data_IF_231535495669
#
_entry.id   IF_231535495669
#
_cell.length_a   1.000
_cell.length_b   1.000
_cell.length_c   1.000
_cell.angle_alpha   90.00
_cell.angle_beta   90.00
_cell.angle_gamma   90.00
#
_symmetry.space_group_name_H-M   'P 1'
#
loop_
_entity.id
_entity.type
_entity.pdbx_description
1 polymer ?
#
# COMPACT_ATOMS: atom_id res chain seq x y z
N UNK A 1 2.19 46.01 -40.95
CA UNK A 1 2.24 44.63 -40.03
C UNK A 1 1.62 44.58 -39.21
N UNK A 2 0.54 43.97 -38.95
CA UNK A 2 -0.01 43.81 -37.59
C UNK A 2 0.56 42.58 -36.60
N UNK A 3 0.69 42.63 -36.13
CA UNK A 3 0.83 41.79 -34.70
C UNK A 3 0.03 42.00 -33.25
N UNK A 4 -1.05 41.81 -33.66
CA UNK A 4 -2.11 40.66 -32.77
C UNK A 4 -2.11 39.42 -31.80
N UNK A 5 -2.56 40.27 -30.34
CA UNK A 5 -2.36 39.05 -29.26
C UNK A 5 -1.30 39.02 -28.64
N UNK A 6 -1.10 39.46 -27.31
CA UNK A 6 -2.26 39.03 -26.20
C UNK A 6 -3.21 37.85 -26.53
N UNK A 7 -3.02 36.73 -26.27
CA UNK A 7 -3.77 35.87 -25.15
C UNK A 7 -3.22 34.34 -25.20
N UNK A 8 -2.31 33.57 -24.21
CA UNK A 8 -2.82 32.21 -23.70
C UNK A 8 -2.04 31.96 -22.43
N UNK A 9 -3.16 32.59 -21.69
CA UNK A 9 -3.80 31.33 -20.93
C UNK A 9 -3.43 29.80 -20.73
N UNK A 10 -2.38 30.05 -19.82
CA UNK A 10 -2.28 28.41 -18.98
C UNK A 10 -2.39 28.55 -17.59
N UNK A 11 -3.29 28.91 -17.30
CA UNK A 11 -3.67 28.69 -15.92
C UNK A 11 -3.41 27.06 -14.80
N UNK A 12 -3.39 26.48 -13.93
CA UNK A 12 -3.18 25.38 -13.38
C UNK A 12 -1.86 24.45 -13.55
N UNK A 13 -0.94 25.56 -12.85
CA UNK A 13 0.30 24.67 -12.19
C UNK A 13 0.27 23.63 -10.94
N UNK A 14 -0.33 22.36 -11.55
CA UNK A 14 -0.22 21.12 -10.80
C UNK A 14 0.95 21.32 -9.99
N UNK A 15 0.28 22.10 -8.57
CA UNK A 15 1.31 21.39 -7.35
C UNK A 15 1.69 20.25 -7.23
N UNK A 16 3.69 20.18 -6.54
CA UNK A 16 3.95 18.97 -6.29
C UNK A 16 3.33 18.70 -4.96
N UNK A 17 2.51 17.32 -5.20
CA UNK A 17 1.98 16.37 -4.41
C UNK A 17 1.33 15.38 -5.26
N UNK A 18 2.13 14.14 -5.14
CA UNK A 18 1.49 13.24 -5.21
C UNK A 18 2.32 12.20 -5.59
N UNK A 19 3.88 12.11 -4.35
CA UNK A 19 4.59 10.89 -4.43
C UNK A 19 3.58 9.72 -4.95
N UNK A 20 3.73 8.39 -5.76
CA UNK A 20 3.02 7.72 -5.68
C UNK A 20 3.44 6.99 -4.25
N UNK A 21 2.12 6.59 -3.53
CA UNK A 21 1.90 5.54 -2.08
C UNK A 21 3.09 4.54 -2.42
N UNK A 22 3.99 4.38 -1.90
CA UNK A 22 5.20 3.38 -2.52
C UNK A 22 4.29 1.98 -2.19
N UNK A 23 4.57 1.45 -3.13
CA UNK A 23 3.55 0.15 -3.33
C UNK A 23 4.57 -0.72 -2.65
N UNK A 24 4.32 -1.44 -1.50
CA UNK A 24 4.81 -2.30 -0.43
C UNK A 24 5.53 -3.22 -1.04
N UNK A 25 5.05 -3.73 -1.65
CA UNK A 25 5.16 -4.97 -2.84
C UNK A 25 6.80 -4.68 -3.08
N UNK A 26 6.56 -3.82 -4.21
CA UNK A 26 7.85 -2.80 -5.03
C UNK A 26 9.17 -3.00 -4.07
N UNK A 27 8.38 -2.37 -3.04
CA UNK A 27 9.79 -2.74 -1.53
C UNK A 27 10.02 -3.87 -1.01
N UNK A 28 9.12 -4.82 -0.79
CA UNK A 28 9.03 -5.93 0.16
C UNK A 28 9.99 -7.38 -0.72
N UNK A 29 11.34 -6.90 -1.37
CA UNK A 29 12.28 -7.85 -1.85
C UNK A 29 12.65 -8.87 -0.56
N UNK A 30 12.05 -10.08 -0.87
CA UNK A 30 12.47 -10.74 0.30
C UNK A 30 14.02 -11.01 0.19
N UNK A 31 14.81 -10.89 1.47
CA UNK A 31 15.79 -11.45 1.55
C UNK A 31 15.96 -13.20 1.87
N UNK A 32 16.67 -13.60 1.24
CA UNK A 32 16.90 -15.07 1.02
C UNK A 32 17.90 -15.80 1.58
N UNK A 33 18.74 -14.84 2.51
CA UNK A 33 19.50 -15.15 3.12
C UNK A 33 18.53 -15.90 4.71
N UNK A 34 17.88 -15.24 4.92
CA UNK A 34 17.41 -16.03 6.24
C UNK A 34 16.70 -16.95 6.26
N UNK A 35 16.11 -17.68 4.98
CA UNK A 35 15.35 -18.94 4.77
C UNK A 35 15.58 -19.66 5.02
N UNK A 36 15.22 -20.60 6.02
CA UNK A 36 14.98 -21.66 6.50
C UNK A 36 14.43 -22.79 5.73
N UNK A 37 14.78 -24.30 5.66
CA UNK A 37 14.22 -25.08 5.34
C UNK A 37 13.62 -25.98 6.21
N UNK A 38 12.10 -26.30 6.31
CA UNK A 38 11.66 -27.15 7.23
C UNK A 38 11.31 -28.22 7.08
N UNK A 39 11.20 -29.32 7.55
CA UNK A 39 10.30 -30.56 7.00
C UNK A 39 9.16 -30.80 7.16
N UNK A 40 7.99 -30.83 6.21
CA UNK A 40 6.82 -30.83 6.52
C UNK A 40 5.97 -31.88 7.94
N UNK A 41 6.54 -32.81 8.19
CA UNK A 41 6.45 -33.40 9.50
C UNK A 41 7.19 -33.17 11.06
N UNK A 42 8.10 -32.07 10.67
CA UNK A 42 8.30 -31.47 12.12
C UNK A 42 7.37 -30.66 12.65
N UNK A 43 7.30 -30.05 13.53
CA UNK A 43 6.78 -29.11 14.16
C UNK A 43 7.51 -27.94 14.44
N UNK A 44 6.74 -27.14 13.17
CA UNK A 44 8.19 -25.50 12.91
C UNK A 44 7.85 -24.56 13.72
N UNK A 45 9.04 -23.65 13.84
CA UNK A 45 9.31 -22.64 14.66
C UNK A 45 8.01 -21.56 14.37
N UNK A 46 7.37 -21.64 13.44
CA UNK A 46 6.61 -20.44 12.89
C UNK A 46 5.69 -19.51 14.47
N UNK A 47 5.19 -20.91 14.87
CA UNK A 47 4.54 -20.64 16.04
C UNK A 47 5.08 -19.89 16.59
N UNK A 48 6.51 -20.06 17.60
CA UNK A 48 7.40 -19.62 18.45
C UNK A 48 7.52 -18.01 18.12
N UNK A 49 7.69 -18.09 16.69
CA UNK A 49 8.48 -16.92 15.64
C UNK A 49 6.91 -15.63 16.14
N UNK A 50 6.24 -16.07 15.57
CA UNK A 50 4.76 -15.60 15.81
C UNK A 50 4.42 -14.90 17.13
N UNK A 51 4.68 -15.82 17.98
CA UNK A 51 4.36 -15.65 19.34
C UNK A 51 5.56 -14.48 19.92
N UNK A 52 6.76 -14.20 19.70
CA UNK A 52 7.76 -13.17 19.53
C UNK A 52 7.65 -12.27 19.51
N UNK A 53 6.68 -11.44 18.07
CA UNK A 53 6.32 -10.87 17.68
C UNK A 53 5.01 -9.77 18.39
N UNK A 54 5.17 -8.22 18.39
CA UNK A 54 4.54 -7.67 19.35
C UNK A 54 2.98 -8.02 18.51
N UNK A 55 1.51 -7.59 18.96
CA UNK A 55 0.44 -7.65 18.06
C UNK A 55 0.28 -6.53 16.48
N UNK A 56 1.14 -5.56 16.46
CA UNK A 56 1.13 -4.44 15.61
C UNK A 56 2.06 -5.14 14.13
N UNK A 57 3.27 -5.69 14.62
CA UNK A 57 3.67 -6.61 13.57
C UNK A 57 3.09 -7.68 13.05
N UNK A 58 2.68 -8.03 13.43
CA UNK A 58 1.19 -9.23 13.19
C UNK A 58 0.53 -8.60 12.52
N UNK A 59 -0.14 -7.48 12.58
CA UNK A 59 -1.46 -6.88 11.61
C UNK A 59 -0.57 -6.24 10.37
N UNK A 60 0.63 -5.65 10.30
CA UNK A 60 0.99 -5.62 9.12
C UNK A 60 1.68 -6.56 8.25
N UNK A 61 2.01 -7.72 9.09
CA UNK A 61 2.24 -9.18 8.24
C UNK A 61 0.89 -9.11 7.51
N UNK A 62 0.00 -9.22 8.41
CA UNK A 62 -1.75 -10.14 7.74
C UNK A 62 -1.62 -8.95 7.09
N UNK A 63 -1.92 -7.77 7.05
CA UNK A 63 -2.27 -6.71 5.54
C UNK A 63 -0.94 -7.23 4.10
N UNK A 64 0.18 -7.12 4.62
CA UNK A 64 0.76 -7.27 3.51
C UNK A 64 0.55 -8.31 2.91
N UNK A 65 0.32 -9.72 3.38
CA UNK A 65 -0.14 -10.83 2.69
C UNK A 65 -1.70 -10.95 1.99
N UNK A 66 -2.56 -9.98 2.47
CA UNK A 66 -3.88 -9.48 1.78
C UNK A 66 -3.58 -8.54 0.94
N UNK A 67 -2.20 -8.37 0.62
CA UNK A 67 -2.79 -7.68 -0.52
C UNK A 67 -1.42 -8.22 -1.79
N UNK A 68 -0.40 -9.17 -1.02
CA UNK A 68 -0.17 -10.01 -2.21
C UNK A 68 -1.09 -10.95 -2.60
N UNK A 69 -2.06 -12.03 -1.96
CA UNK A 69 -2.88 -13.02 -2.02
C UNK A 69 -4.18 -12.06 -3.55
N UNK A 70 -4.07 -10.91 -2.89
CA UNK A 70 -5.70 -10.06 -3.60
C UNK A 70 -4.73 -8.95 -5.16
N UNK A 71 -3.57 -8.99 -5.19
CA UNK A 71 -3.33 -8.31 -6.21
C UNK A 71 -3.15 -7.05 -5.97
N UNK A 72 -3.41 -6.19 -4.81
CA UNK A 72 -3.66 -4.88 -4.40
C UNK A 72 -3.00 -4.12 -4.96
N UNK A 73 -3.18 -2.96 -6.32
CA UNK A 73 -3.13 -2.25 -7.07
C UNK A 73 -3.66 -0.45 -6.11
N UNK A 74 -2.70 0.24 -5.35
CA UNK A 74 -2.64 1.19 -4.95
C UNK A 74 -3.51 2.33 -6.39
N UNK A 75 -3.46 1.92 -7.77
CA UNK A 75 -3.89 3.18 -8.36
C UNK A 75 -5.75 2.51 -8.83
N UNK A 76 -6.36 1.60 -7.82
CA UNK A 76 -7.48 1.42 -8.14
C UNK A 76 -7.90 0.88 -6.96
N UNK A 77 -7.61 1.63 -5.35
CA UNK A 77 -8.20 1.68 -4.27
C UNK A 77 -9.28 2.16 -4.07
N UNK A 78 -10.07 0.75 -3.56
CA UNK A 78 -11.72 0.95 -3.48
C UNK A 78 -11.67 2.22 -2.49
N UNK A 79 -12.60 3.53 -3.54
CA UNK A 79 -12.90 4.94 -2.67
C UNK A 79 -13.00 4.86 -1.21
N UNK A 80 -12.17 5.79 -0.31
CA UNK A 80 -12.49 5.80 0.84
C UNK A 80 -14.05 5.62 1.35
N UNK A 81 -14.17 4.79 2.21
CA UNK A 81 -15.52 5.01 2.54
C UNK A 81 -15.59 5.71 4.00
N UNK A 82 -15.95 7.11 3.80
CA UNK A 82 -16.46 8.15 5.03
C UNK A 82 -17.85 7.61 5.47
N UNK A 83 -17.85 6.95 6.78
CA UNK A 83 -19.18 6.54 7.49
C UNK A 83 -19.78 8.25 7.75
N UNK A 84 -20.55 8.66 7.00
CA UNK A 84 -21.49 9.53 7.63
C UNK A 84 -22.73 9.62 8.08
N UNK A 85 -23.07 10.20 9.30
CA UNK A 85 -24.32 10.06 10.24
C UNK A 85 -24.81 11.07 9.95
N UNK A 86 -26.24 10.46 9.21
CA UNK A 86 -27.45 11.00 8.81
C UNK A 86 -28.43 11.24 10.24
N UNK A 87 -29.24 12.41 9.76
CA UNK A 87 -30.54 12.40 10.73
C UNK A 87 -31.75 11.67 10.25
N UNK A 88 -32.12 11.06 10.68
CA UNK A 88 -33.54 10.41 10.49
C UNK A 88 -34.98 11.70 10.07
N UNK A 89 -35.83 11.89 9.23
CA UNK A 89 -36.81 12.85 9.30
C UNK A 89 -37.54 11.95 10.00
#
# INVERSE_FOLDING_TARGET
MMNSAEQDSEGLGFGPSQTPSQNLIDVARVDRSIMVHGTLDDEGDERAYWHSRTPEERLEALELMRQILYGYDPATERLQRVLEIVELE
#
